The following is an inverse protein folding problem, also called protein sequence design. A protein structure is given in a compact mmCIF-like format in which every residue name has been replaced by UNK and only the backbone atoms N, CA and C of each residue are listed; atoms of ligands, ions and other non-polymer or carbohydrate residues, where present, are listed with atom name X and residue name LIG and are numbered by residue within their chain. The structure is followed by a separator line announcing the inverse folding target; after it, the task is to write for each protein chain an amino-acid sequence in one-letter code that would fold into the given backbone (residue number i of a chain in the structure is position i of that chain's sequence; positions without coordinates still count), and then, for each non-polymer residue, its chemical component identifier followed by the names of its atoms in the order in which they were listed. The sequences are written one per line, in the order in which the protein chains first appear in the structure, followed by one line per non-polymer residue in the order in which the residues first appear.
data_IF_071832338866
#
_entry.id   IF_071832338866
#
_cell.length_a   1.000
_cell.length_b   1.000
_cell.length_c   1.000
_cell.angle_alpha   90.00
_cell.angle_beta   90.00
_cell.angle_gamma   90.00
#
_symmetry.space_group_name_H-M   'P 1'
#
loop_
_entity.id
_entity.type
_entity.pdbx_description
1 polymer ?
#
# COMPACT_ATOMS: atom_id res chain seq x y z
N UNK A 1 5.88 22.56 -8.66
CA UNK A 1 4.94 21.92 -7.94
C UNK A 1 5.29 19.98 -8.18
N UNK A 2 5.32 19.37 -6.83
CA UNK A 2 5.65 18.00 -7.02
C UNK A 2 4.54 17.45 -7.34
N UNK A 3 4.33 16.37 -8.41
CA UNK A 3 3.47 15.52 -8.40
C UNK A 3 2.87 14.81 -7.42
N UNK A 4 1.41 14.65 -7.40
CA UNK A 4 0.75 14.04 -6.24
C UNK A 4 0.59 12.55 -6.33
N UNK A 5 1.18 12.12 -5.87
CA UNK A 5 1.27 10.58 -5.69
C UNK A 5 1.00 9.70 -4.89
N UNK A 6 0.09 8.90 -5.68
CA UNK A 6 -1.07 7.47 -4.55
C UNK A 6 -0.90 6.40 -4.83
N UNK A 7 0.14 5.53 -3.67
CA UNK A 7 0.44 4.21 -3.50
C UNK A 7 -0.64 3.51 -2.52
N UNK A 8 -1.52 2.64 -3.35
CA UNK A 8 -2.17 1.74 -3.44
C UNK A 8 -1.60 0.16 -2.70
N UNK A 9 -1.90 -0.18 -1.63
CA UNK A 9 -0.82 -1.10 -0.91
C UNK A 9 -1.51 -2.03 -0.55
N UNK A 10 -0.68 -3.13 -1.64
CA UNK A 10 -1.34 -4.51 -1.91
C UNK A 10 -3.23 -5.06 -1.92
N UNK A 11 -3.65 -4.06 -2.64
CA UNK A 11 -5.20 -4.62 -2.91
C UNK A 11 -5.19 -5.18 -3.85
N UNK A 12 -5.11 -6.77 -3.74
CA UNK A 12 -4.66 -7.99 -4.16
C UNK A 12 -6.08 -8.65 -4.20
N UNK A 13 -6.57 -10.06 -5.10
CA UNK A 13 -6.99 -10.94 -5.17
C UNK A 13 -7.07 -11.91 -3.63
N UNK A 14 -6.11 -12.39 -3.47
CA UNK A 14 -5.33 -13.19 -2.53
C UNK A 14 -5.90 -12.43 -0.95
N UNK A 15 -5.83 -11.33 -1.11
CA UNK A 15 -6.20 -10.78 0.50
C UNK A 15 -7.84 -10.51 0.47
N UNK A 16 -8.53 -10.50 -0.21
CA UNK A 16 -9.65 -9.93 -0.18
C UNK A 16 -10.38 -11.14 -0.27
N UNK A 17 -10.94 -11.61 1.14
CA UNK A 17 -11.95 -12.63 1.88
C UNK A 17 -13.50 -12.65 1.89
N UNK A 18 -13.05 -11.19 2.43
CA UNK A 18 -14.91 -10.13 3.08
C UNK A 18 -15.71 -9.28 1.68
N UNK A 19 -16.99 -9.13 2.26
CA UNK A 19 -17.67 -8.40 1.67
C UNK A 19 -17.09 -6.76 2.45
N UNK A 20 -17.04 -6.69 3.35
CA UNK A 20 -16.58 -5.58 4.10
C UNK A 20 -14.92 -4.92 3.31
N UNK A 21 -14.37 -5.83 3.12
CA UNK A 21 -12.96 -6.02 2.42
C UNK A 21 -13.00 -5.72 0.78
N UNK A 22 -13.89 -6.16 0.20
CA UNK A 22 -14.09 -6.18 -1.22
C UNK A 22 -14.57 -4.08 -1.31
N UNK A 23 -15.59 -4.28 -0.20
CA UNK A 23 -16.34 -3.02 -0.39
C UNK A 23 -15.19 -1.95 -0.12
N UNK A 24 -13.99 -1.82 0.96
CA UNK A 24 -13.43 -1.22 0.54
C UNK A 24 -12.19 -0.71 -0.31
N UNK A 25 -12.09 -2.03 -1.01
CA UNK A 25 -10.96 -1.95 -2.33
C UNK A 25 -11.84 -1.30 -3.60
N UNK A 26 -13.06 -1.27 -3.82
CA UNK A 26 -14.02 -0.48 -4.06
C UNK A 26 -13.82 0.74 -3.91
N UNK A 27 -13.96 1.25 -3.01
CA UNK A 27 -14.30 2.31 -2.15
C UNK A 27 -12.52 3.36 -2.62
N UNK A 28 -11.32 2.69 -3.01
CA UNK A 28 -9.79 2.66 -3.18
C UNK A 28 -10.19 3.12 -4.68
N UNK A 29 -10.99 2.57 -5.48
CA UNK A 29 -11.35 2.15 -6.78
C UNK A 29 -11.77 3.93 -7.05
N UNK A 30 -12.90 3.87 -6.49
CA UNK A 30 -13.35 5.24 -6.51
C UNK A 30 -12.65 6.71 -6.47
N UNK A 31 -12.20 6.59 -5.52
CA UNK A 31 -11.23 7.32 -4.66
C UNK A 31 -10.34 7.95 -6.22
N UNK A 32 -9.83 6.98 -6.43
CA UNK A 32 -8.56 6.85 -7.87
C UNK A 32 -9.45 7.69 -8.98
N UNK A 33 -10.68 7.29 -9.49
CA UNK A 33 -11.55 7.90 -10.70
C UNK A 33 -11.84 8.91 -10.30
N UNK A 34 -11.72 9.81 -8.61
CA UNK A 34 -11.73 11.53 -8.83
C UNK A 34 -10.57 11.88 -9.59
N UNK A 35 -9.41 11.53 -10.19
CA UNK A 35 -8.59 11.89 -10.88
C UNK A 35 -7.51 13.37 -10.20
N UNK A 36 -7.65 13.02 -8.72
CA UNK A 36 -6.76 13.69 -7.87
C UNK A 36 -5.35 13.84 -8.02
N UNK A 37 -5.21 12.38 -8.14
CA UNK A 37 -3.47 12.62 -8.09
C UNK A 37 -2.82 11.73 -9.78
N UNK A 38 -1.74 12.54 -10.05
CA UNK A 38 -0.86 12.59 -10.85
C UNK A 38 -0.43 11.07 -11.72
N UNK A 39 -0.87 10.42 -10.38
CA UNK A 39 0.23 9.42 -10.62
C UNK A 39 -0.90 8.12 -9.49
N UNK A 40 -1.25 7.02 -10.14
CA UNK A 40 -1.18 5.72 -9.35
C UNK A 40 -0.54 4.46 -9.28
N UNK A 41 0.33 4.65 -8.34
CA UNK A 41 1.06 2.93 -8.32
C UNK A 41 0.36 1.94 -6.80
N UNK A 42 0.44 1.15 -7.29
CA UNK A 42 -0.10 0.46 -6.28
C UNK A 42 1.01 -0.92 -6.36
N UNK A 43 1.28 -1.48 -5.21
CA UNK A 43 2.62 -2.68 -4.76
C UNK A 43 1.63 -4.04 -5.02
N UNK A 44 2.31 -4.66 -5.19
CA UNK A 44 1.68 -6.46 -5.42
C UNK A 44 3.17 -7.45 -4.69
N UNK A 45 2.71 -7.43 -3.13
CA UNK A 45 2.95 -8.63 -2.59
C UNK A 45 3.11 -10.03 -3.18
N UNK A 46 4.37 -10.79 -3.70
CA UNK A 46 4.40 -12.08 -4.26
C UNK A 46 5.49 -12.86 -3.09
N UNK A 47 4.27 -13.87 -2.64
CA UNK A 47 4.97 -14.59 -1.23
C UNK A 47 6.20 -15.89 -2.44
N UNK A 48 7.07 -16.53 -1.85
CA UNK A 48 7.86 -17.55 -2.06
C UNK A 48 7.77 -18.70 -1.57
N UNK A 49 8.26 -19.83 -1.74
CA UNK A 49 8.53 -21.00 -1.06
C UNK A 49 9.65 -20.90 -0.46
N UNK A 50 9.82 -20.96 0.99
CA UNK A 50 10.39 -21.16 2.22
C UNK A 50 11.00 -19.40 2.49
N UNK A 51 9.60 -18.80 2.51
CA UNK A 51 10.01 -17.18 2.59
C UNK A 51 9.62 -17.42 4.28
N UNK A 52 9.79 -16.28 5.16
CA UNK A 52 9.61 -16.21 6.00
C UNK A 52 8.19 -16.01 6.76
N UNK A 53 7.52 -15.95 5.81
CA UNK A 53 6.05 -15.83 5.99
C UNK A 53 5.31 -17.36 6.09
N UNK A 54 5.97 -18.58 5.28
CA UNK A 54 6.39 -19.96 5.67
C UNK A 54 6.58 -20.45 6.45
N UNK A 55 7.64 -19.60 6.90
CA UNK A 55 8.86 -20.33 8.23
C UNK A 55 7.82 -20.13 9.31
N UNK A 56 7.72 -19.02 9.84
CA UNK A 56 6.79 -18.23 10.95
C UNK A 56 5.51 -17.76 10.93
N UNK A 57 4.62 -18.37 10.41
CA UNK A 57 3.05 -18.02 9.91
C UNK A 57 2.84 -19.20 9.14
N UNK A 58 3.03 -20.19 8.61
CA UNK A 58 2.76 -21.58 7.81
C UNK A 58 1.71 -20.95 6.71
N UNK A 59 1.88 -19.28 6.38
CA UNK A 59 1.49 -18.46 5.40
C UNK A 59 2.12 -19.11 4.04
N UNK A 60 0.83 -19.70 2.93
CA UNK A 60 1.68 -20.22 1.28
C UNK A 60 0.91 -19.34 0.56
N UNK A 61 -0.02 -18.89 0.77
CA UNK A 61 -0.72 -17.64 -0.21
C UNK A 61 0.04 -16.12 -0.95
N UNK A 62 -0.49 -16.02 -2.18
CA UNK A 62 0.11 -14.55 -2.87
C UNK A 62 1.35 -15.35 -3.65
N UNK A 63 1.19 -16.75 -4.14
CA UNK A 63 2.08 -17.69 -5.00
C UNK A 63 1.42 -17.62 -6.31
N UNK A 64 0.23 -17.48 -6.54
CA UNK A 64 -0.39 -17.85 -7.91
C UNK A 64 -0.80 -16.53 -8.66
N UNK A 65 -0.61 -16.58 -10.05
CA UNK A 65 -0.86 -15.47 -10.37
C UNK A 65 -2.51 -14.53 -10.05
N UNK A 66 -3.32 -15.46 -10.30
CA UNK A 66 -4.93 -15.42 -9.46
C UNK A 66 -4.89 -14.55 -8.23
N UNK A 67 -4.02 -14.98 -6.85
CA UNK A 67 -4.26 -14.22 -6.18
C UNK A 67 -3.19 -13.11 -6.08
N UNK A 68 -2.34 -12.94 -6.68
CA UNK A 68 -1.05 -11.84 -6.84
C UNK A 68 -2.04 -10.89 -7.74
N UNK A 69 -2.68 -11.07 -8.57
CA UNK A 69 -3.58 -10.11 -9.04
C UNK A 69 -3.89 -8.69 -8.33
N UNK A 70 -3.89 -7.52 -8.87
CA UNK A 70 -4.78 -6.34 -8.46
C UNK A 70 -5.97 -6.73 -8.14
N UNK A 71 -7.11 -6.71 -7.20
CA UNK A 71 -8.46 -6.97 -7.13
C UNK A 71 -8.89 -5.90 -8.18
N UNK A 72 -10.18 -6.91 -9.11
CA UNK A 72 -10.40 -6.18 -10.34
C UNK A 72 -11.16 -5.10 -10.09
N UNK A 73 -11.88 -3.58 -9.45
CA UNK A 73 -12.03 -2.81 -9.37
C UNK A 73 -10.84 -1.89 -9.80
N UNK A 74 -9.59 -2.49 -9.67
CA UNK A 74 -8.35 -1.54 -9.30
C UNK A 74 -7.21 -1.88 -10.79
N UNK A 75 -7.97 -2.76 -11.49
CA UNK A 75 -6.98 -3.50 -12.48
C UNK A 75 -6.59 -2.37 -13.81
N UNK A 76 -7.44 -1.60 -14.04
CA UNK A 76 -7.23 -0.81 -15.56
C UNK A 76 -6.66 0.42 -15.11
N UNK A 77 -6.71 1.03 -13.69
CA UNK A 77 -6.81 2.43 -13.39
C UNK A 77 -5.72 2.62 -12.41
N UNK A 78 -4.82 1.85 -12.75
CA UNK A 78 -3.60 1.86 -11.54
C UNK A 78 -2.40 2.00 -13.08
N UNK A 79 -1.02 3.51 -12.76
CA UNK A 79 -0.39 3.43 -13.74
C UNK A 79 0.57 2.92 -14.00
N UNK A 80 0.90 1.91 -12.94
CA UNK A 80 1.87 1.90 -11.94
C UNK A 80 1.97 0.23 -11.65
N UNK A 81 2.56 -0.79 -11.88
CA UNK A 81 2.67 -1.91 -10.63
C UNK A 81 3.95 -1.99 -10.09
N UNK A 82 4.14 -2.24 -8.75
CA UNK A 82 5.77 -2.82 -8.03
C UNK A 82 5.70 -3.53 -7.53
N UNK A 83 6.09 -5.05 -7.69
CA UNK A 83 6.65 -6.09 -7.39
C UNK A 83 7.11 -6.13 -5.74
N UNK A 84 6.92 -6.60 -4.76
CA UNK A 84 7.65 -6.80 -3.63
C UNK A 84 7.46 -7.93 -3.00
N UNK A 85 8.52 -8.63 -2.05
CA UNK A 85 8.27 -10.12 -1.40
C UNK A 85 8.61 -9.46 0.17
N UNK A 86 8.21 -7.97 0.21
CA UNK A 86 8.49 -7.71 1.79
C UNK A 86 7.13 -6.98 2.39
N UNK A 87 6.90 -6.55 3.96
CA UNK A 87 6.38 -5.73 4.00
C UNK A 87 6.42 -4.25 3.79
N UNK A 88 7.64 -3.90 3.74
CA UNK A 88 7.79 -2.59 3.59
C UNK A 88 8.24 -2.62 1.78
N UNK A 89 7.79 -1.86 0.89
CA UNK A 89 8.30 -1.65 -0.84
C UNK A 89 9.08 -0.22 -1.11
N UNK A 90 9.60 0.07 -0.16
CA UNK A 90 10.39 1.63 -0.13
C UNK A 90 12.13 0.93 -0.22
N UNK A 91 12.60 0.62 -1.14
CA UNK A 91 14.26 0.59 -1.63
C UNK A 91 14.41 1.12 -2.64
N UNK A 92 15.90 1.01 -2.80
CA UNK A 92 16.63 1.86 -3.94
C UNK A 92 15.77 2.29 -5.69
N UNK A 93 14.53 0.82 -5.24
CA UNK A 93 14.26 0.98 -7.08
C UNK A 93 12.71 1.37 -6.60
N UNK A 94 12.40 1.43 -5.95
CA UNK A 94 10.80 2.06 -5.48
C UNK A 94 11.32 3.53 -5.29
N UNK A 95 12.44 4.32 -4.88
CA UNK A 95 13.00 5.70 -4.56
C UNK A 95 13.27 6.01 -6.32
N UNK A 96 14.31 5.10 -6.97
CA UNK A 96 14.01 5.17 -8.14
C UNK A 96 12.66 5.74 -9.01
N UNK A 97 12.23 4.94 -8.76
CA UNK A 97 10.42 5.12 -9.77
C UNK A 97 9.63 6.40 -9.41
N UNK A 98 9.79 6.46 -8.12
CA UNK A 98 9.51 7.78 -7.25
C UNK A 98 9.78 9.34 -8.18
N UNK A 99 11.47 9.09 -8.14
CA UNK A 99 11.97 10.18 -8.37
C UNK A 99 11.39 10.27 -10.38
N UNK A 100 11.42 8.60 -11.21
CA UNK A 100 10.52 8.86 -12.56
C UNK A 100 9.20 9.58 -12.49
N UNK A 101 8.37 8.95 -11.73
CA UNK A 101 7.36 9.89 -11.67
C UNK A 101 6.93 11.10 -11.13
N UNK A 102 8.13 11.74 -10.76
CA UNK A 102 8.13 13.56 -9.73
C UNK A 102 9.30 14.10 -10.66
N UNK A 103 9.46 13.94 -12.14
CA UNK A 103 10.23 14.78 -12.98
C UNK A 103 11.42 14.61 -12.49
N UNK A 104 12.72 13.85 -12.27
CA UNK A 104 13.47 13.33 -11.76
C UNK A 104 13.88 13.42 -10.18
N UNK A 105 12.98 14.60 -9.35
CA UNK A 105 13.28 14.21 -7.79
C UNK A 105 12.63 13.94 -7.00
N UNK A 106 12.83 13.12 -5.59
CA UNK A 106 12.37 12.58 -4.58
C UNK A 106 11.40 13.84 -4.58
N UNK A 107 9.79 12.83 -4.33
CA UNK A 107 8.21 13.84 -4.08
C UNK A 107 8.89 14.07 -2.26
N UNK A 108 8.30 15.27 -1.81
CA UNK A 108 8.23 15.50 -0.69
C UNK A 108 7.13 14.63 -0.12
N UNK A 109 6.48 14.32 -0.53
CA UNK A 109 5.13 13.46 0.10
C UNK A 109 4.49 12.57 -0.90
N UNK A 110 4.10 11.05 -0.21
CA UNK A 110 3.48 10.23 -1.27
C UNK A 110 2.16 9.90 0.01
N UNK A 111 0.95 9.94 -1.27
CA UNK A 111 -0.36 9.51 0.03
C UNK A 111 -0.16 7.48 0.03
N UNK A 112 -0.77 7.26 1.09
CA UNK A 112 -0.78 5.92 1.22
C UNK A 112 -2.55 5.31 1.55
N UNK A 113 -2.79 4.58 0.71
CA UNK A 113 -4.30 3.95 0.84
C UNK A 113 -3.93 1.99 0.78
N UNK A 114 -4.72 1.35 1.40
CA UNK A 114 -4.61 -0.31 1.27
C UNK A 114 -4.57 -1.08 2.18
N UNK A 115 -3.45 -1.80 2.41
CA UNK A 115 -4.08 -3.23 3.51
C UNK A 115 -2.35 -3.71 3.28
N UNK A 116 -2.47 -4.13 4.73
CA UNK A 116 -2.69 -3.87 6.48
C UNK A 116 -2.58 -2.67 6.85
N UNK A 117 -2.99 -2.37 6.90
CA UNK A 117 -2.81 -0.83 8.39
C UNK A 117 -1.98 -0.54 9.11
N UNK A 118 -1.66 -2.25 9.46
CA UNK A 118 -1.03 -2.66 10.83
C UNK A 118 0.37 -3.52 10.40
N UNK A 119 0.66 -3.85 8.84
CA UNK A 119 1.47 -4.22 8.05
C UNK A 119 2.13 -3.75 7.01
N UNK A 120 1.82 -4.07 5.93
CA UNK A 120 2.13 -3.15 5.03
C UNK A 120 2.32 -1.91 4.89
N UNK A 121 0.75 -1.49 5.44
CA UNK A 121 0.72 0.34 5.16
C UNK A 121 1.58 0.85 6.19
N UNK A 122 1.59 0.31 7.22
CA UNK A 122 2.46 0.48 8.38
C UNK A 122 4.40 0.92 7.87
N UNK A 123 4.55 -0.41 7.80
CA UNK A 123 6.06 -0.69 7.37
C UNK A 123 6.09 0.27 5.99
N UNK A 124 5.70 0.33 5.01
CA UNK A 124 5.98 1.47 3.97
C UNK A 124 6.03 2.71 4.65
N UNK A 125 4.93 3.31 5.54
CA UNK A 125 4.77 4.51 5.50
C UNK A 125 6.41 4.78 7.06
N UNK A 126 6.77 3.82 7.48
CA UNK A 126 7.82 4.10 7.84
C UNK A 126 8.82 3.87 7.17
N UNK A 127 8.92 3.28 6.42
CA UNK A 127 9.88 3.61 5.01
C UNK A 127 10.07 4.43 4.23
N UNK A 128 8.86 5.29 3.98
CA UNK A 128 9.32 6.79 3.58
C UNK A 128 9.55 7.62 4.11
N UNK A 129 9.13 7.85 5.35
CA UNK A 129 9.29 8.77 6.47
C UNK A 129 11.14 8.44 6.74
N UNK A 130 11.89 7.00 6.58
CA UNK A 130 13.08 7.27 6.82
C UNK A 130 14.04 7.87 5.57
N UNK A 131 13.27 8.09 4.35
CA UNK A 131 14.28 8.44 3.14
C UNK A 131 13.51 9.90 3.04
N UNK A 132 13.28 10.08 4.18
CA UNK A 132 12.79 11.92 4.06
C UNK A 132 11.93 12.08 2.91
N UNK A 133 10.73 10.82 2.97
CA UNK A 133 9.44 11.44 1.67
C UNK A 133 8.52 11.41 2.91
N UNK A 134 7.57 12.57 3.15
CA UNK A 134 6.47 12.97 4.46
C UNK A 134 5.41 11.81 3.57
N UNK A 135 5.08 10.91 4.67
CA UNK A 135 3.71 9.47 4.18
C UNK A 135 2.31 10.28 4.85
N UNK A 136 1.54 10.14 3.95
CA UNK A 136 0.06 10.48 4.27
C UNK A 136 -0.74 9.49 3.82
N UNK A 137 -1.55 9.17 4.89
CA UNK A 137 -2.00 7.80 4.98
C UNK A 137 -3.44 7.94 4.93
N UNK A 138 -4.49 7.85 3.94
CA UNK A 138 -5.85 7.50 4.02
C UNK A 138 -6.62 6.97 4.63
N UNK A 139 -6.55 7.29 5.82
CA UNK A 139 -7.55 6.17 6.66
C UNK A 139 -8.15 5.08 6.54
N UNK A 140 -9.19 6.63 6.06
CA UNK A 140 -11.00 5.46 5.47
C UNK A 140 -10.57 4.90 4.51
N UNK A 141 -9.57 4.66 3.51
CA UNK A 141 -9.25 3.85 2.51
C UNK A 141 -7.94 3.19 2.97
N UNK A 142 -7.41 2.52 3.76
CA UNK A 142 -7.39 1.93 4.73
C UNK A 142 -7.63 0.81 5.62
N UNK A 143 -7.38 -0.42 5.24
CA UNK A 143 -8.11 -1.55 6.30
C UNK A 143 -7.22 -2.80 6.70
N UNK A 144 -8.03 -3.68 7.08
CA UNK A 144 -6.78 -5.03 7.75
C UNK A 144 -7.67 -5.84 7.68
N UNK A 145 -6.64 -7.02 6.96
CA UNK A 145 -7.06 -8.84 6.77
C UNK A 145 -7.14 -9.20 8.73
N UNK A 146 -6.87 -8.64 9.16
CA UNK A 146 -7.00 -9.22 10.89
C UNK A 146 -8.18 -8.38 11.50
N UNK A 147 -8.82 -7.21 10.58
CA UNK A 147 -10.51 -7.08 11.16
C UNK A 147 -9.77 -5.79 12.20
N UNK A 148 -10.92 -5.05 12.68
CA UNK A 148 -10.75 -3.34 13.50
C UNK A 148 -9.89 -3.54 13.78
N UNK A 149 -9.66 -4.21 15.14
CA UNK A 149 -8.93 -4.19 16.32
C UNK A 149 -7.45 -3.82 15.91
N UNK A 150 -7.19 -4.73 14.43
CA UNK A 150 -5.59 -4.65 14.01
C UNK A 150 -5.61 -3.03 13.33
N UNK A 151 -6.17 -3.00 12.43
CA UNK A 151 -6.92 -1.38 11.60
C UNK A 151 -6.44 -0.10 12.55
N UNK A 152 -6.86 -0.27 13.96
CA UNK A 152 -7.10 0.93 15.04
C UNK A 152 -5.79 0.46 15.39
N UNK A 153 -4.83 -0.32 15.46
CA UNK A 153 -3.69 -0.93 16.50
C UNK A 153 -2.29 0.09 15.20
N UNK A 154 -3.04 -0.23 13.77
CA UNK A 154 -2.15 0.31 13.04
C UNK A 154 -1.93 1.75 13.09
N UNK A 155 -3.22 2.33 12.74
CA UNK A 155 -3.46 3.68 13.44
C UNK A 155 -2.83 4.28 14.22
N UNK A 156 -3.21 3.98 15.84
CA UNK A 156 -2.40 4.22 16.83
C UNK A 156 -0.47 4.45 16.13
N UNK A 157 0.00 3.29 15.93
CA UNK A 157 1.44 3.11 16.08
C UNK A 157 2.08 4.22 14.32
N UNK A 158 1.16 4.36 13.05
CA UNK A 158 1.54 5.49 12.43
C UNK A 158 1.51 6.74 13.00
N UNK A 159 0.50 7.18 13.84
CA UNK A 159 -0.14 8.38 15.04
C UNK A 159 1.20 8.68 15.27
N UNK A 160 1.73 8.14 16.18
CA UNK A 160 2.88 8.05 17.13
C UNK A 160 4.45 7.86 16.43
N UNK A 161 4.62 7.21 14.96
CA UNK A 161 5.70 7.06 14.31
C UNK A 161 5.79 8.28 13.42
N UNK A 162 4.67 8.77 12.30
CA UNK A 162 5.02 9.26 11.40
C UNK A 162 4.33 11.11 11.86
N UNK A 163 3.65 11.06 13.11
CA UNK A 163 2.82 12.43 13.43
C UNK A 163 1.62 12.39 12.73
N UNK A 164 0.47 12.78 13.84
CA UNK A 164 -0.95 12.74 13.76
C UNK A 164 -1.50 13.50 12.00
N UNK A 165 -0.82 14.40 12.44
CA UNK A 165 -1.37 15.29 10.95
C UNK A 165 -0.94 14.91 9.38
N UNK A 166 -0.50 13.52 9.43
CA UNK A 166 0.13 12.76 8.57
C UNK A 166 -1.47 11.36 8.47
N UNK A 167 -2.14 11.74 9.45
CA UNK A 167 -3.27 10.53 9.26
C UNK A 167 -4.77 11.26 8.96
N UNK A 168 -4.80 11.01 7.48
CA UNK A 168 -6.20 11.99 7.13
C UNK A 168 -7.52 11.09 7.02
#
# INVERSE_FOLDING_TARGET
MDNMILLVVDVQNGFIKSQEQAKKATDIAELIKLELFDNVVATRFINYTGSMYEKCFNWHSLKTAEEVHLYPPLKNIVDVMFDKATYNCVNGNFINLLKQLNKGYIPEKVYLCGLDTDACVLATAIGLFEHNIMPIVLKDYCFSTGGKQYHKAGLKCLERIIGKDQIL
#
